data_IF_110443041532
#
_entry.id   IF_110443041532
#
_cell.length_a   1.000
_cell.length_b   1.000
_cell.length_c   1.000
_cell.angle_alpha   90.00
_cell.angle_beta   90.00
_cell.angle_gamma   90.00
#
_symmetry.space_group_name_H-M   'P 1'
#
loop_
_entity.id
_entity.type
_entity.pdbx_description
1 polymer ?
#
# COMPACT_ATOMS: atom_id res chain seq x y z
N UNK A 1 -9.71 -3.23 -21.64
CA UNK A 1 -9.66 -2.44 -20.72
C UNK A 1 -8.48 -2.95 -19.68
N UNK A 2 -7.75 -1.05 -20.14
CA UNK A 2 -6.56 -0.86 -19.04
C UNK A 2 -6.86 -0.74 -17.98
N UNK A 3 -7.93 -1.48 -17.01
CA UNK A 3 -7.36 -1.22 -15.46
C UNK A 3 -6.62 -0.26 -15.23
N UNK A 4 -6.71 0.97 -14.85
CA UNK A 4 -6.09 1.84 -14.32
C UNK A 4 -5.17 1.17 -12.74
N UNK A 5 -4.34 1.69 -12.24
CA UNK A 5 -3.38 0.93 -11.12
C UNK A 5 -4.38 1.15 -10.01
N UNK A 6 -4.56 0.27 -9.38
CA UNK A 6 -5.58 0.16 -8.15
C UNK A 6 -4.57 -0.35 -6.48
N UNK A 7 -4.81 0.90 -6.07
CA UNK A 7 -4.05 0.99 -4.87
C UNK A 7 -4.84 0.87 -3.53
N UNK A 8 -4.20 -0.17 -3.00
CA UNK A 8 -4.25 -0.14 -1.12
C UNK A 8 -3.81 0.70 -0.22
N UNK A 9 -4.38 1.36 0.36
CA UNK A 9 -4.00 2.09 1.46
C UNK A 9 -3.81 1.74 3.02
N UNK A 10 -2.99 1.60 3.58
CA UNK A 10 -2.38 1.46 4.85
C UNK A 10 -2.19 2.53 5.98
N UNK A 11 -2.13 2.30 7.28
CA UNK A 11 -1.25 2.99 8.02
C UNK A 11 -0.70 2.09 9.20
N UNK A 12 0.76 2.46 9.39
CA UNK A 12 1.35 1.15 10.42
C UNK A 12 0.96 1.74 11.81
N UNK A 13 0.32 0.92 12.53
CA UNK A 13 -0.12 1.44 14.14
C UNK A 13 0.93 0.95 14.85
N UNK A 14 2.43 0.81 14.55
CA UNK A 14 3.48 0.88 15.20
C UNK A 14 4.76 2.28 15.10
N UNK A 15 4.37 3.16 13.75
CA UNK A 15 5.31 4.23 13.44
C UNK A 15 3.99 5.31 12.59
N UNK A 16 3.30 5.28 12.54
CA UNK A 16 2.27 6.07 11.70
C UNK A 16 2.19 6.32 10.47
N UNK A 17 3.41 5.47 9.83
CA UNK A 17 3.52 5.68 8.36
C UNK A 17 2.59 5.09 7.51
N UNK A 18 2.08 5.90 6.64
CA UNK A 18 1.00 5.74 6.16
C UNK A 18 1.82 5.29 4.96
N UNK A 19 1.30 4.39 3.91
CA UNK A 19 1.77 4.01 2.74
C UNK A 19 0.54 2.98 2.13
N UNK A 20 0.87 3.32 0.68
CA UNK A 20 0.13 2.70 -0.65
C UNK A 20 0.79 1.72 -1.19
N UNK A 21 0.05 0.43 -1.61
CA UNK A 21 0.04 -1.08 -2.08
C UNK A 21 -0.86 -0.76 -3.54
N UNK A 22 0.53 -0.85 -4.52
CA UNK A 22 -0.62 -1.19 -6.50
C UNK A 22 -0.94 -2.73 -5.77
N UNK A 23 -2.14 -2.99 -6.31
CA UNK A 23 -2.84 -4.31 -6.51
C UNK A 23 -1.82 -5.14 -7.13
N UNK A 24 -1.20 -4.97 -8.90
CA UNK A 24 -0.40 -5.54 -8.99
C UNK A 24 0.31 -6.21 -8.56
N UNK A 25 1.03 -5.43 -7.48
CA UNK A 25 2.21 -6.35 -6.15
C UNK A 25 1.77 -6.83 -5.64
N UNK A 26 0.12 -7.70 -5.59
CA UNK A 26 -0.02 -8.41 -4.72
C UNK A 26 0.86 -9.90 -5.37
N UNK A 27 1.20 -9.98 -6.15
CA UNK A 27 1.93 -11.64 -6.62
C UNK A 27 3.53 -11.76 -6.32
N UNK A 28 3.95 -9.95 -6.03
CA UNK A 28 5.37 -9.96 -5.71
C UNK A 28 5.30 -9.99 -4.13
N UNK A 29 5.00 -9.41 -3.42
CA UNK A 29 4.74 -9.81 -2.10
C UNK A 29 4.53 -10.55 -1.06
N UNK A 30 3.53 -11.41 -2.06
CA UNK A 30 2.63 -12.04 -1.00
C UNK A 30 2.30 -12.35 -0.05
N UNK A 31 2.80 -12.84 1.01
CA UNK A 31 2.02 -12.68 2.58
C UNK A 31 2.80 -12.18 3.24
N UNK A 32 3.37 -10.97 2.61
CA UNK A 32 4.07 -9.63 3.54
C UNK A 32 3.42 -8.73 2.19
N UNK A 33 2.36 -8.44 1.87
CA UNK A 33 1.07 -7.23 1.17
C UNK A 33 0.82 -6.65 2.18
N UNK A 34 0.59 -5.44 2.30
CA UNK A 34 -0.07 -4.64 3.26
C UNK A 34 0.91 -4.57 4.60
N UNK A 35 2.22 -5.05 4.94
CA UNK A 35 3.20 -5.06 5.78
C UNK A 35 4.03 -3.44 5.88
N UNK A 36 4.36 -3.15 6.86
CA UNK A 36 4.58 -1.60 6.74
C UNK A 36 6.37 -1.90 6.21
N UNK A 37 6.95 -1.33 5.23
CA UNK A 37 8.20 -1.78 4.88
C UNK A 37 9.15 -1.00 5.98
N UNK A 38 8.87 -0.35 6.80
CA UNK A 38 10.09 -0.18 8.23
C UNK A 38 9.56 -0.73 9.24
N UNK A 39 8.58 -1.48 9.67
CA UNK A 39 8.41 -2.13 10.81
C UNK A 39 8.16 -3.50 10.11
N UNK A 40 8.01 -4.15 9.39
CA UNK A 40 7.61 -5.60 8.64
C UNK A 40 6.39 -6.57 9.43
N UNK A 41 5.35 -5.35 10.14
CA UNK A 41 3.98 -5.63 10.64
C UNK A 41 3.38 -5.35 10.05
N UNK A 42 1.94 -6.33 10.17
CA UNK A 42 0.53 -5.62 9.34
C UNK A 42 0.23 -4.24 9.47
N UNK A 43 -0.16 -3.57 8.27
CA UNK A 43 -0.72 -2.44 8.48
C UNK A 43 -2.12 -2.67 8.63
N UNK A 44 -2.94 -1.33 9.56
CA UNK A 44 -4.24 -1.09 9.66
C UNK A 44 -5.02 -0.56 8.06
N UNK A 45 -5.55 -1.62 7.45
CA UNK A 45 -6.12 -0.67 6.11
C UNK A 45 -7.03 0.27 6.25
N UNK A 46 -6.95 1.25 5.31
CA UNK A 46 -7.93 2.37 5.89
C UNK A 46 -8.36 2.64 3.95
N UNK A 47 -8.40 2.10 3.18
CA UNK A 47 -9.32 2.51 1.66
C UNK A 47 -8.87 1.95 0.74
N UNK A 48 -9.40 1.70 -0.36
CA UNK A 48 -8.99 1.28 -1.24
C UNK A 48 -9.51 1.95 -2.76
N UNK A 49 -8.70 2.31 -3.74
CA UNK A 49 -9.11 3.26 -5.18
C UNK A 49 -7.87 2.97 -6.47
N UNK A 50 -8.36 3.52 -7.73
CA UNK A 50 -7.85 3.84 -8.33
C UNK A 50 -6.91 5.21 -7.37
N UNK A 51 -5.99 5.59 -8.17
CA UNK A 51 -4.68 6.99 -7.80
C UNK A 51 -6.31 8.14 -7.53
N UNK A 52 -5.46 8.58 -6.12
CA UNK A 52 -6.63 9.79 -5.98
C UNK A 52 -5.70 11.08 -5.20
N UNK A 53 -5.83 12.21 -5.33
CA UNK A 53 -5.38 13.53 -4.87
C UNK A 53 -4.31 13.35 -3.74
N UNK A 54 -4.59 12.33 -2.45
CA UNK A 54 -3.85 12.33 -1.26
C UNK A 54 -3.17 11.23 -1.01
N UNK A 55 -2.62 10.68 -2.42
CA UNK A 55 -2.18 9.67 -2.45
C UNK A 55 -0.46 10.13 -2.50
N UNK A 56 -0.27 11.29 -2.80
CA UNK A 56 0.95 11.97 -2.56
C UNK A 56 1.59 12.15 -0.78
N UNK A 57 0.28 11.61 0.22
CA UNK A 57 0.84 11.04 1.46
C UNK A 57 0.78 10.25 1.90
N UNK A 58 0.64 9.32 1.04
CA UNK A 58 1.22 7.88 1.22
C UNK A 58 2.56 7.25 0.36
N UNK A 59 3.25 6.52 1.03
CA UNK A 59 4.71 6.15 0.59
C UNK A 59 3.96 5.12 -0.22
N UNK A 60 4.48 4.91 -1.26
CA UNK A 60 3.98 4.09 -2.79
C UNK A 60 4.87 3.21 -2.25
N UNK A 61 4.78 2.24 -2.19
CA UNK A 61 5.29 0.73 -2.09
C UNK A 61 5.78 0.37 -2.96
N UNK A 62 6.80 -0.31 -3.88
CA UNK A 62 7.16 -0.78 -4.78
C UNK A 62 8.15 -2.05 -4.63
N UNK A 63 7.76 -2.64 -5.35
CA UNK A 63 9.30 -4.19 -5.00
C UNK A 63 10.12 -4.15 -5.43
N UNK A 64 10.96 -4.05 -5.02
CA UNK A 64 12.46 -4.00 -5.65
C UNK A 64 13.25 -5.58 -6.21
#
# INVERSE_FOLDING_TARGET
MTWGAFYLYYHCPKCGLKYEYALDLLTEFGDTFGFCPKCSVMGIYEKEGPRQIDDAMYLEVEAD
#
